data_IF_598602936624
#
_entry.id   IF_598602936624
#
_cell.length_a   1.000
_cell.length_b   1.000
_cell.length_c   1.000
_cell.angle_alpha   90.00
_cell.angle_beta   90.00
_cell.angle_gamma   90.00
#
_symmetry.space_group_name_H-M   'P 1'
#
loop_
_entity.id
_entity.type
_entity.pdbx_description
1 polymer ?
#
# COMPACT_ATOMS: atom_id res chain seq x y z
N UNK A 1 41.35 13.32 -6.44
CA UNK A 1 39.93 13.14 -6.77
C UNK A 1 40.87 11.82 -7.64
N UNK A 2 39.88 10.36 -6.95
CA UNK A 2 40.25 8.71 -7.64
C UNK A 2 39.16 9.40 -8.66
N UNK A 3 38.86 8.60 -9.49
CA UNK A 3 38.68 8.96 -10.85
C UNK A 3 37.87 7.56 -10.83
N UNK A 4 36.59 7.36 -10.30
CA UNK A 4 35.44 6.18 -9.97
C UNK A 4 35.19 5.78 -11.75
N UNK A 5 36.16 4.05 -11.82
CA UNK A 5 35.86 4.15 -12.59
C UNK A 5 34.80 3.34 -13.35
N UNK A 6 33.96 4.14 -13.02
CA UNK A 6 31.71 4.10 -13.16
C UNK A 6 31.72 3.23 -14.87
N UNK A 7 31.06 2.37 -14.46
CA UNK A 7 30.64 0.92 -15.47
C UNK A 7 29.92 1.79 -16.72
N UNK A 8 29.53 3.09 -17.06
CA UNK A 8 29.12 3.95 -17.55
C UNK A 8 29.93 4.42 -18.88
N UNK A 9 31.29 4.74 -17.78
CA UNK A 9 32.66 5.45 -18.59
C UNK A 9 33.38 4.20 -19.13
N UNK A 10 32.95 2.85 -19.00
CA UNK A 10 33.75 1.93 -19.15
C UNK A 10 33.45 1.49 -20.85
N UNK A 11 35.47 1.50 -21.37
CA UNK A 11 35.16 1.34 -22.37
C UNK A 11 35.18 -0.32 -23.37
N UNK A 12 33.88 -0.58 -23.97
CA UNK A 12 33.28 -1.79 -24.22
C UNK A 12 33.63 -2.12 -25.86
N UNK A 13 34.15 -1.03 -26.65
CA UNK A 13 34.27 -1.34 -28.15
C UNK A 13 35.42 -2.22 -28.32
N UNK A 14 36.20 -2.68 -27.52
CA UNK A 14 37.39 -3.80 -27.78
C UNK A 14 36.61 -5.38 -26.99
N UNK A 15 35.60 -5.13 -26.79
CA UNK A 15 35.27 -6.52 -26.51
C UNK A 15 34.19 -6.80 -27.45
N UNK A 16 34.33 -8.13 -28.18
CA UNK A 16 33.37 -8.95 -29.39
C UNK A 16 32.00 -9.21 -27.82
N UNK A 17 30.89 -9.19 -28.74
CA UNK A 17 29.80 -9.21 -28.22
C UNK A 17 29.20 -10.67 -28.95
N UNK A 18 28.40 -11.40 -27.71
CA UNK A 18 27.63 -12.72 -28.21
C UNK A 18 26.61 -12.31 -28.25
N UNK A 19 25.83 -12.83 -29.39
CA UNK A 19 24.29 -12.62 -29.42
C UNK A 19 23.37 -14.05 -28.33
N UNK A 20 22.89 -13.84 -27.61
CA UNK A 20 22.38 -14.36 -26.58
C UNK A 20 20.82 -14.52 -26.30
N UNK A 21 20.54 -15.74 -26.20
CA UNK A 21 18.77 -15.68 -26.17
C UNK A 21 18.48 -15.75 -24.48
N UNK A 22 17.17 -14.78 -24.05
CA UNK A 22 16.99 -14.67 -23.04
C UNK A 22 15.22 -14.20 -22.68
N UNK A 23 14.94 -14.86 -21.61
CA UNK A 23 13.62 -14.56 -21.12
C UNK A 23 13.34 -13.84 -20.47
N UNK A 24 12.35 -13.45 -20.74
CA UNK A 24 11.85 -11.43 -20.03
C UNK A 24 9.59 -11.67 -20.71
N UNK A 25 9.80 -10.22 -20.06
CA UNK A 25 8.47 -10.00 -20.66
C UNK A 25 8.38 -9.14 -21.31
N UNK A 26 6.40 -9.37 -22.32
CA UNK A 26 6.69 -7.88 -23.40
C UNK A 26 6.29 -7.02 -22.77
N UNK A 27 5.64 -5.58 -22.84
CA UNK A 27 5.55 -4.74 -22.70
C UNK A 27 4.59 -4.95 -22.05
N UNK A 28 3.38 -5.68 -21.93
CA UNK A 28 2.00 -6.30 -20.87
C UNK A 28 2.49 -6.48 -19.58
N UNK A 29 4.06 -6.95 -19.74
CA UNK A 29 5.05 -6.92 -18.36
C UNK A 29 3.57 -8.18 -17.42
N UNK A 30 2.92 -9.03 -18.41
CA UNK A 30 2.97 -10.40 -17.95
C UNK A 30 2.82 -11.49 -18.79
N UNK A 31 2.85 -11.23 -20.02
CA UNK A 31 3.24 -12.53 -20.88
C UNK A 31 4.84 -12.67 -20.62
N UNK A 32 5.24 -14.09 -20.85
CA UNK A 32 6.63 -14.41 -20.63
C UNK A 32 6.97 -14.17 -22.46
N UNK A 33 7.90 -13.82 -22.73
CA UNK A 33 9.14 -13.89 -24.25
C UNK A 33 10.07 -14.19 -24.39
N UNK A 34 10.90 -14.25 -25.69
CA UNK A 34 11.95 -14.75 -25.69
C UNK A 34 12.31 -13.48 -25.86
N UNK A 35 13.78 -12.59 -26.23
CA UNK A 35 14.22 -11.59 -26.16
C UNK A 35 15.83 -11.72 -26.59
N UNK A 36 15.96 -11.54 -27.64
CA UNK A 36 18.05 -11.78 -27.77
C UNK A 36 18.63 -10.20 -27.80
N UNK A 37 20.05 -10.09 -27.38
CA UNK A 37 20.58 -9.52 -27.07
C UNK A 37 22.39 -9.60 -27.78
N UNK A 38 22.70 -8.47 -27.92
CA UNK A 38 24.34 -8.23 -28.35
C UNK A 38 24.53 -8.18 -26.66
N UNK A 39 25.37 -8.93 -25.90
CA UNK A 39 26.24 -9.28 -24.66
C UNK A 39 27.47 -9.34 -24.44
N UNK A 40 28.28 -8.90 -23.81
CA UNK A 40 29.24 -9.01 -23.61
C UNK A 40 29.60 -9.69 -22.80
N UNK A 41 30.89 -11.12 -22.62
CA UNK A 41 30.97 -12.07 -21.90
C UNK A 41 31.56 -11.58 -20.41
N UNK A 42 30.88 -11.53 -19.56
CA UNK A 42 31.69 -11.03 -18.33
C UNK A 42 32.96 -11.82 -17.75
N UNK A 43 33.27 -12.61 -17.86
CA UNK A 43 35.09 -12.76 -17.69
C UNK A 43 35.88 -11.87 -19.05
N UNK A 44 35.41 -11.06 -20.09
CA UNK A 44 36.46 -10.09 -20.71
C UNK A 44 35.77 -9.60 -20.31
N UNK A 45 34.77 -8.60 -19.74
CA UNK A 45 34.79 -7.18 -19.49
C UNK A 45 35.26 -7.46 -17.73
N UNK A 46 35.19 -8.11 -16.98
CA UNK A 46 35.95 -8.27 -15.49
C UNK A 46 37.58 -8.84 -15.53
N UNK A 47 37.63 -10.00 -17.00
CA UNK A 47 39.42 -10.06 -16.64
C UNK A 47 39.52 -11.57 -16.04
N UNK A 48 38.57 -12.35 -15.54
CA UNK A 48 38.36 -13.47 -14.83
C UNK A 48 37.42 -14.53 -15.19
N UNK A 49 37.97 -15.45 -15.71
CA UNK A 49 37.51 -16.94 -16.13
C UNK A 49 36.05 -17.43 -15.04
N UNK A 50 36.17 -16.92 -14.03
CA UNK A 50 35.16 -17.73 -12.89
C UNK A 50 34.03 -16.79 -13.09
N UNK A 51 33.91 -15.84 -13.95
CA UNK A 51 32.72 -15.44 -14.72
C UNK A 51 32.49 -15.78 -16.07
N UNK A 52 33.19 -16.76 -16.71
CA UNK A 52 32.14 -17.52 -17.65
C UNK A 52 31.21 -18.00 -17.66
N UNK A 53 30.02 -17.81 -18.59
CA UNK A 53 28.52 -18.03 -18.35
C UNK A 53 27.77 -17.21 -17.97
N UNK A 54 28.38 -16.11 -17.94
CA UNK A 54 27.89 -15.03 -17.65
C UNK A 54 28.04 -13.72 -18.35
N UNK A 55 27.15 -12.82 -18.69
CA UNK A 55 27.25 -11.88 -19.71
C UNK A 55 26.33 -10.66 -19.52
N UNK A 56 27.02 -9.49 -19.69
CA UNK A 56 27.03 -8.18 -19.63
C UNK A 56 25.81 -7.60 -20.84
N UNK A 57 24.66 -7.39 -20.26
CA UNK A 57 23.79 -6.53 -21.70
C UNK A 57 23.08 -5.53 -20.65
N UNK A 58 23.41 -4.15 -21.21
CA UNK A 58 22.80 -2.80 -21.75
C UNK A 58 21.77 -2.67 -21.97
N UNK A 59 20.47 -2.96 -20.97
CA UNK A 59 19.13 -2.67 -21.09
C UNK A 59 18.33 -1.55 -21.68
N UNK A 60 18.83 -0.50 -21.31
CA UNK A 60 18.03 1.00 -20.89
C UNK A 60 19.25 1.96 -21.14
N UNK A 61 19.73 2.45 -22.20
CA UNK A 61 20.24 4.04 -21.98
C UNK A 61 19.31 4.86 -22.14
N UNK A 62 18.85 5.79 -21.31
CA UNK A 62 17.90 6.47 -21.31
C UNK A 62 18.65 7.76 -21.84
N UNK A 63 18.55 7.63 -22.98
CA UNK A 63 18.61 8.44 -23.80
C UNK A 63 18.31 8.21 -25.45
N UNK A 64 17.02 7.60 -25.70
CA UNK A 64 17.12 8.02 -26.73
C UNK A 64 15.71 9.04 -27.40
N UNK A 65 14.85 9.31 -26.45
CA UNK A 65 13.63 10.33 -26.27
C UNK A 65 14.27 12.02 -25.51
N UNK A 66 14.85 12.07 -24.87
CA UNK A 66 15.89 13.72 -24.78
C UNK A 66 15.34 13.46 -22.99
N UNK A 67 15.56 12.79 -22.08
CA UNK A 67 15.09 12.85 -20.96
C UNK A 67 16.85 13.47 -20.24
N UNK A 68 16.86 14.20 -19.98
CA UNK A 68 18.43 14.68 -19.58
C UNK A 68 18.99 13.93 -17.86
N UNK A 69 18.41 13.09 -17.11
CA UNK A 69 18.72 12.81 -16.16
C UNK A 69 19.21 11.18 -15.92
N UNK A 70 19.27 10.72 -16.72
CA UNK A 70 20.10 9.16 -16.96
C UNK A 70 20.96 8.82 -17.96
N UNK A 71 22.05 9.45 -17.56
CA UNK A 71 23.62 9.22 -18.37
C UNK A 71 24.43 8.82 -17.81
N UNK A 72 23.54 7.05 -17.82
CA UNK A 72 24.52 6.00 -17.05
C UNK A 72 24.08 4.75 -17.86
N UNK A 73 22.51 4.25 -18.00
CA UNK A 73 21.40 3.74 -18.46
C UNK A 73 21.98 2.07 -17.19
N UNK A 74 20.85 1.60 -17.80
CA UNK A 74 21.12 0.38 -17.10
C UNK A 74 21.41 -1.10 -17.05
N UNK A 75 22.46 -1.92 -16.44
CA UNK A 75 23.04 -3.22 -17.00
C UNK A 75 22.12 -4.30 -16.15
N UNK A 76 22.38 -5.95 -16.90
CA UNK A 76 21.86 -6.80 -16.37
C UNK A 76 22.76 -8.19 -16.65
N UNK A 77 23.15 -8.94 -15.58
CA UNK A 77 24.13 -9.72 -15.50
C UNK A 77 22.82 -10.85 -16.04
N UNK A 78 23.27 -11.70 -16.80
CA UNK A 78 22.43 -12.60 -17.46
C UNK A 78 23.15 -14.19 -17.14
N UNK A 79 22.95 -15.40 -16.51
CA UNK A 79 23.06 -16.29 -16.68
C UNK A 79 23.23 -17.21 -17.66
N UNK A 80 23.78 -18.04 -18.11
CA UNK A 80 23.79 -19.28 -18.92
C UNK A 80 23.53 -20.30 -18.41
N UNK A 81 21.95 -20.83 -18.70
CA UNK A 81 21.42 -21.71 -17.91
C UNK A 81 21.12 -23.24 -18.44
N UNK A 82 21.74 -23.16 -19.72
CA UNK A 82 21.57 -24.35 -20.72
C UNK A 82 21.14 -24.05 -22.27
N UNK A 83 21.91 -24.71 -22.76
CA UNK A 83 20.95 -24.64 -24.60
C UNK A 83 20.99 -22.83 -24.91
N UNK A 84 21.73 -22.53 -24.70
CA UNK A 84 21.77 -20.71 -25.40
C UNK A 84 21.21 -20.06 -24.23
N UNK A 85 20.06 -20.57 -23.08
CA UNK A 85 19.27 -19.81 -22.86
C UNK A 85 19.78 -19.18 -21.59
N UNK A 86 19.51 -18.12 -21.41
CA UNK A 86 19.85 -17.39 -20.42
C UNK A 86 18.61 -16.29 -19.60
N UNK A 87 19.07 -16.21 -18.41
CA UNK A 87 18.06 -15.63 -17.02
C UNK A 87 18.84 -14.77 -16.30
N UNK A 88 17.85 -13.49 -16.06
CA UNK A 88 18.73 -12.39 -15.32
C UNK A 88 19.10 -12.47 -13.88
N UNK A 89 20.28 -13.10 -13.77
CA UNK A 89 20.80 -13.07 -12.19
C UNK A 89 21.08 -11.66 -11.49
N UNK A 90 21.40 -10.62 -11.84
CA UNK A 90 21.36 -9.32 -11.35
C UNK A 90 21.48 -8.22 -12.19
N UNK A 91 21.23 -7.38 -11.60
CA UNK A 91 21.18 -6.04 -12.12
C UNK A 91 21.81 -4.52 -11.59
N UNK A 92 22.78 -4.04 -12.42
CA UNK A 92 23.19 -2.71 -11.69
C UNK A 92 23.14 -1.47 -12.25
N UNK A 93 23.13 -0.31 -11.96
CA UNK A 93 23.11 0.93 -12.18
C UNK A 93 24.46 1.35 -13.41
N UNK A 94 24.30 2.06 -14.40
CA UNK A 94 26.09 2.29 -14.86
C UNK A 94 26.72 3.87 -14.07
N UNK A 95 26.01 4.13 -13.51
CA UNK A 95 27.11 5.01 -12.34
C UNK A 95 27.83 4.23 -11.09
N UNK A 96 27.14 2.67 -10.98
CA UNK A 96 28.09 1.98 -10.01
C UNK A 96 29.31 2.00 -10.57
N UNK A 97 30.79 1.57 -9.38
CA UNK A 97 31.79 1.44 -10.03
C UNK A 97 32.16 -0.34 -10.67
N UNK A 98 33.28 -0.29 -11.25
CA UNK A 98 33.34 -1.98 -11.60
C UNK A 98 33.31 -2.68 -10.39
N UNK A 99 33.90 -2.21 -9.19
CA UNK A 99 34.19 -2.82 -7.99
C UNK A 99 33.06 -3.18 -7.18
N UNK A 100 31.96 -2.23 -7.71
CA UNK A 100 30.37 -3.17 -7.29
C UNK A 100 29.81 -4.14 -8.14
N UNK A 101 29.92 -4.12 -9.11
CA UNK A 101 29.69 -5.03 -10.46
C UNK A 101 30.24 -6.60 -9.93
N UNK A 102 31.79 -6.61 -9.45
CA UNK A 102 32.45 -7.73 -9.41
C UNK A 102 31.75 -8.21 -7.93
N UNK A 103 31.16 -7.30 -7.08
CA UNK A 103 30.64 -7.75 -5.76
C UNK A 103 29.42 -8.08 -5.42
N UNK A 104 28.53 -7.74 -6.50
CA UNK A 104 26.93 -8.37 -6.85
C UNK A 104 27.36 -9.35 -7.60
N UNK A 105 28.17 -9.51 -8.26
CA UNK A 105 28.01 -10.66 -9.04
C UNK A 105 29.07 -11.51 -8.24
N UNK A 106 29.80 -11.35 -7.63
CA UNK A 106 30.31 -12.61 -6.84
C UNK A 106 29.12 -13.19 -5.45
N UNK A 107 28.49 -12.27 -5.06
CA UNK A 107 27.30 -12.90 -4.41
C UNK A 107 26.20 -13.92 -5.28
N UNK A 108 26.40 -13.60 -6.15
CA UNK A 108 25.20 -13.85 -7.19
C UNK A 108 25.81 -15.61 -7.80
N UNK A 109 27.22 -15.69 -7.90
CA UNK A 109 28.24 -17.20 -8.13
C UNK A 109 27.62 -18.20 -7.96
N UNK A 110 26.92 -18.08 -6.62
CA UNK A 110 26.15 -19.44 -5.86
C UNK A 110 24.94 -19.82 -6.56
N UNK A 111 24.33 -18.61 -7.49
CA UNK A 111 23.02 -18.88 -8.46
C UNK A 111 23.92 -19.18 -9.74
N UNK A 112 24.99 -19.77 -9.91
CA UNK A 112 25.64 -20.06 -11.27
C UNK A 112 25.37 -21.22 -11.86
N UNK A 113 25.03 -20.66 -13.39
CA UNK A 113 24.48 -21.98 -14.45
C UNK A 113 23.40 -22.64 -13.92
N UNK A 114 23.03 -23.64 -14.79
CA UNK A 114 21.53 -24.52 -14.59
C UNK A 114 21.43 -25.39 -13.40
N UNK A 115 22.55 -25.40 -12.60
CA UNK A 115 22.00 -25.83 -10.72
C UNK A 115 22.07 -24.92 -10.10
N UNK A 116 22.46 -23.49 -10.00
CA UNK A 116 22.67 -22.61 -9.54
C UNK A 116 21.08 -22.06 -9.57
N UNK A 117 20.54 -22.00 -11.20
CA UNK A 117 18.93 -21.57 -11.06
C UNK A 117 18.76 -22.57 -10.40
N UNK A 118 18.34 -23.52 -10.87
CA UNK A 118 17.60 -24.49 -10.20
C UNK A 118 17.31 -24.45 -8.50
N UNK A 119 18.59 -24.64 -7.52
CA UNK A 119 18.67 -23.91 -6.34
C UNK A 119 18.07 -22.43 -6.42
N UNK A 120 18.07 -21.52 -6.86
CA UNK A 120 17.34 -20.51 -6.82
C UNK A 120 16.00 -20.50 -6.63
N UNK A 121 15.41 -20.86 -7.76
CA UNK A 121 13.87 -21.36 -7.80
C UNK A 121 13.50 -22.41 -6.49
N UNK A 122 14.18 -23.60 -5.97
CA UNK A 122 14.04 -24.06 -5.24
C UNK A 122 14.28 -23.13 -3.82
N UNK A 123 14.99 -22.41 -3.51
CA UNK A 123 15.22 -21.34 -2.72
C UNK A 123 13.91 -20.48 -2.31
N UNK A 124 13.40 -20.31 -3.55
CA UNK A 124 12.27 -18.98 -3.95
C UNK A 124 11.37 -19.86 -3.63
N UNK A 125 10.55 -21.10 -3.29
CA UNK A 125 9.36 -21.40 -3.07
C UNK A 125 9.91 -21.88 -1.60
N UNK A 126 10.88 -22.55 -1.11
CA UNK A 126 11.42 -22.39 0.55
C UNK A 126 10.66 -21.92 1.60
N UNK A 127 10.93 -20.42 1.09
CA UNK A 127 11.07 -18.92 1.25
C UNK A 127 8.95 -18.59 0.97
N UNK A 128 8.45 -19.10 0.44
CA UNK A 128 6.67 -18.83 0.43
C UNK A 128 6.61 -18.00 -0.84
N UNK A 129 8.03 -17.74 -1.64
CA UNK A 129 7.17 -16.64 -3.02
C UNK A 129 6.83 -17.63 -4.52
N UNK A 130 6.60 -17.50 -4.99
CA UNK A 130 5.92 -17.80 -6.37
C UNK A 130 7.44 -17.71 -7.44
N UNK A 131 6.95 -18.75 -8.38
CA UNK A 131 7.86 -18.51 -9.69
C UNK A 131 7.65 -18.07 -10.57
N UNK A 132 8.32 -17.24 -11.25
CA UNK A 132 7.71 -16.19 -12.07
C UNK A 132 7.08 -17.20 -13.47
N UNK A 133 6.42 -16.55 -14.25
CA UNK A 133 6.23 -17.35 -15.63
C UNK A 133 7.32 -17.01 -16.36
N UNK A 134 8.36 -15.92 -16.85
CA UNK A 134 9.25 -16.15 -17.34
C UNK A 134 10.50 -17.14 -16.52
N UNK A 135 10.44 -17.60 -15.06
CA UNK A 135 11.53 -18.80 -14.65
C UNK A 135 10.06 -20.11 -15.25
N UNK A 136 9.44 -20.26 -15.90
CA UNK A 136 8.29 -21.15 -15.88
C UNK A 136 8.93 -21.33 -17.57
N UNK A 137 8.80 -20.48 -17.84
CA UNK A 137 9.20 -20.32 -19.83
C UNK A 137 10.79 -20.71 -19.71
N UNK A 138 11.82 -20.39 -18.65
CA UNK A 138 13.18 -20.83 -19.20
C UNK A 138 13.39 -22.07 -18.48
N UNK A 139 12.49 -22.89 -18.14
CA UNK A 139 12.79 -24.21 -17.54
C UNK A 139 12.15 -25.31 -18.84
N UNK A 140 11.31 -24.93 -19.33
CA UNK A 140 10.41 -25.08 -20.71
C UNK A 140 11.45 -25.00 -21.57
N UNK A 141 12.19 -23.98 -21.33
CA UNK A 141 12.99 -23.79 -22.90
C UNK A 141 14.70 -24.44 -22.42
N UNK A 142 15.11 -25.43 -21.29
CA UNK A 142 16.15 -25.96 -21.19
C UNK A 142 15.76 -27.46 -21.02
N UNK A 143 14.73 -28.15 -21.85
CA UNK A 143 14.09 -29.34 -20.76
C UNK A 143 13.69 -29.59 -20.01
N UNK A 144 13.63 -28.94 -18.98
CA UNK A 144 12.56 -29.22 -17.46
C UNK A 144 11.33 -29.03 -17.61
N UNK A 145 10.48 -29.71 -18.59
CA UNK A 145 9.16 -29.58 -18.54
C UNK A 145 8.21 -30.25 -17.28
N UNK A 146 8.91 -31.08 -17.05
CA UNK A 146 8.24 -31.74 -15.75
C UNK A 146 8.08 -30.94 -14.42
N UNK A 147 9.40 -30.32 -14.21
CA UNK A 147 9.66 -29.35 -13.11
C UNK A 147 9.04 -28.13 -13.63
N UNK A 148 8.91 -27.08 -14.89
CA UNK A 148 8.18 -26.55 -14.88
C UNK A 148 6.14 -26.66 -14.66
N UNK A 149 5.79 -27.72 -15.57
CA UNK A 149 4.66 -28.31 -14.99
C UNK A 149 4.26 -28.21 -13.40
N UNK A 150 5.36 -28.46 -12.63
CA UNK A 150 5.19 -28.60 -10.87
C UNK A 150 4.82 -27.34 -10.35
N UNK A 151 6.02 -26.21 -11.27
CA UNK A 151 5.72 -24.89 -10.51
C UNK A 151 4.43 -23.89 -11.27
N UNK A 152 3.78 -24.75 -12.23
CA UNK A 152 2.51 -23.87 -12.22
C UNK A 152 1.28 -24.52 -11.75
N UNK A 153 1.50 -26.00 -11.02
CA UNK A 153 0.51 -26.18 -9.98
C UNK A 153 0.61 -25.45 -9.01
N UNK A 154 2.23 -25.29 -8.47
CA UNK A 154 2.07 -24.47 -6.93
C UNK A 154 1.75 -23.25 -7.38
N UNK A 155 2.24 -22.41 -8.57
CA UNK A 155 1.51 -21.16 -8.16
C UNK A 155 0.25 -20.67 -8.74
N UNK A 156 -0.60 -21.60 -8.59
CA UNK A 156 -1.83 -22.08 -8.94
C UNK A 156 -2.68 -21.58 -7.88
N UNK A 157 -1.51 -22.86 -7.17
CA UNK A 157 -2.38 -23.22 -5.56
C UNK A 157 -2.31 -22.03 -4.89
N UNK A 158 -0.92 -21.18 -4.71
CA UNK A 158 -1.00 -20.38 -3.89
C UNK A 158 -1.62 -19.05 -4.25
N UNK A 159 -1.71 -18.81 -5.59
CA UNK A 159 -2.87 -17.69 -6.08
C UNK A 159 -3.77 -17.81 -5.13
N UNK A 160 -4.43 -18.89 -5.21
CA UNK A 160 -6.02 -19.16 -4.70
C UNK A 160 -5.76 -19.14 -3.14
N UNK A 161 -4.69 -19.92 -2.81
CA UNK A 161 -4.89 -19.40 -1.46
C UNK A 161 -4.41 -17.66 -0.61
N UNK A 162 -3.93 -16.86 -1.59
CA UNK A 162 -3.77 -15.66 -1.51
C UNK A 162 -5.08 -14.97 -1.35
N UNK A 163 -5.71 -15.51 -2.43
CA UNK A 163 -7.04 -14.78 -2.76
C UNK A 163 -7.85 -14.74 -1.50
N UNK A 164 -8.02 -16.27 -0.96
CA UNK A 164 -8.59 -16.94 0.26
C UNK A 164 -7.87 -15.88 1.37
N UNK A 165 -7.20 -15.78 2.03
CA UNK A 165 -6.58 -14.78 3.00
C UNK A 165 -7.36 -13.50 2.62
N UNK A 166 -7.18 -12.59 1.60
CA UNK A 166 -7.52 -11.59 1.10
C UNK A 166 -8.87 -11.31 0.83
N UNK A 167 -9.76 -12.08 1.33
CA UNK A 167 -10.86 -12.17 1.61
C UNK A 167 -11.52 -12.48 2.59
N UNK A 168 -11.19 -13.44 3.42
CA UNK A 168 -11.40 -13.53 5.37
C UNK A 168 -10.43 -12.08 5.72
N UNK A 169 -9.68 -11.38 5.31
CA UNK A 169 -9.25 -10.03 5.66
C UNK A 169 -9.87 -9.20 5.90
N UNK A 170 -11.15 -8.65 3.87
CA UNK A 170 -11.63 -7.84 4.75
C UNK A 170 -13.03 -8.54 5.05
N UNK A 171 -13.58 -9.87 5.19
CA UNK A 171 -14.57 -9.67 5.95
C UNK A 171 -14.47 -9.33 7.34
N UNK A 172 -13.17 -9.68 7.56
CA UNK A 172 -12.81 -9.31 9.60
C UNK A 172 -13.10 -7.75 9.42
N UNK A 173 -12.47 -7.20 8.76
CA UNK A 173 -11.88 -5.68 8.49
C UNK A 173 -13.59 -5.18 8.34
N UNK A 174 -14.32 -5.26 7.94
CA UNK A 174 -15.87 -5.24 7.10
C UNK A 174 -17.13 -5.44 8.89
N UNK A 175 -16.73 -6.65 9.47
CA UNK A 175 -17.29 -7.15 10.57
C UNK A 175 -16.72 -6.38 11.72
N UNK A 176 -15.51 -5.65 11.89
CA UNK A 176 -14.90 -4.82 13.08
C UNK A 176 -15.33 -3.38 12.81
N UNK A 177 -15.59 -3.08 11.31
CA UNK A 177 -16.62 -1.44 11.04
C UNK A 177 -17.83 -1.79 11.22
N UNK A 178 -18.25 -2.97 11.13
CA UNK A 178 -19.93 -2.77 11.17
C UNK A 178 -19.97 -2.72 12.73
N UNK A 179 -19.08 -3.50 13.73
CA UNK A 179 -19.19 -3.63 14.93
C UNK A 179 -19.15 -2.02 15.93
N UNK A 180 -18.41 -1.26 14.98
CA UNK A 180 -18.19 0.17 15.99
C UNK A 180 -19.21 0.77 15.58
N UNK A 181 -19.49 0.88 14.03
CA UNK A 181 -21.03 1.71 14.05
C UNK A 181 -21.94 1.27 14.73
N UNK A 182 -22.25 0.07 15.16
CA UNK A 182 -22.93 -0.83 15.71
C UNK A 182 -22.95 -0.25 17.28
N UNK A 183 -21.78 -0.09 17.88
CA UNK A 183 -21.79 0.08 19.20
C UNK A 183 -21.83 1.77 19.37
N UNK A 184 -20.84 2.49 18.08
CA UNK A 184 -21.60 4.20 18.48
C UNK A 184 -22.67 4.27 18.30
N UNK A 185 -23.64 3.50 17.53
CA UNK A 185 -24.94 4.06 17.54
C UNK A 185 -25.57 3.73 18.79
N UNK A 186 -25.23 2.06 19.09
CA UNK A 186 -25.87 2.32 20.32
C UNK A 186 -25.38 3.47 22.18
N UNK A 187 -24.47 3.71 22.17
CA UNK A 187 -23.66 4.60 22.70
C UNK A 187 -24.48 6.22 22.61
N UNK A 188 -24.93 6.53 21.51
CA UNK A 188 -25.26 7.82 21.01
C UNK A 188 -26.96 7.58 21.51
N UNK A 189 -27.60 6.39 21.44
CA UNK A 189 -29.13 6.48 20.96
C UNK A 189 -29.12 5.86 22.91
N UNK A 190 -28.29 5.67 23.41
CA UNK A 190 -28.60 5.75 25.00
C UNK A 190 -28.06 7.25 25.33
N UNK A 191 -27.42 7.63 24.81
CA UNK A 191 -27.13 9.15 25.43
C UNK A 191 -28.15 10.06 24.96
N UNK A 192 -28.41 10.09 24.18
CA UNK A 192 -29.66 10.80 23.73
C UNK A 192 -30.80 10.41 24.35
N UNK A 193 -31.83 9.23 24.91
CA UNK A 193 -32.89 9.05 25.63
C UNK A 193 -32.18 8.85 26.98
N UNK A 194 -31.08 8.99 27.51
CA UNK A 194 -30.55 9.60 29.15
C UNK A 194 -30.77 11.32 28.79
N UNK A 195 -30.65 11.84 27.90
CA UNK A 195 -30.97 13.25 27.69
C UNK A 195 -32.39 13.80 27.82
N UNK A 196 -33.38 13.18 26.71
CA UNK A 196 -34.75 13.17 27.05
C UNK A 196 -35.07 12.84 28.24
N UNK A 197 -34.77 12.06 28.91
CA UNK A 197 -35.69 11.40 30.30
C UNK A 197 -35.16 12.42 31.11
N UNK A 198 -33.87 13.01 31.26
CA UNK A 198 -33.29 13.86 32.24
C UNK A 198 -33.99 15.19 32.25
N UNK A 199 -34.51 16.22 30.00
CA UNK A 199 -35.24 17.18 30.09
C UNK A 199 -36.57 17.66 30.62
N UNK A 200 -37.42 15.99 30.62
CA UNK A 200 -38.99 15.26 30.90
C UNK A 200 -39.20 15.68 32.28
N UNK A 201 -38.19 15.04 32.88
CA UNK A 201 -38.03 14.99 34.49
C UNK A 201 -37.89 16.56 34.84
N UNK A 202 -37.32 17.34 34.27
CA UNK A 202 -37.17 18.90 34.55
C UNK A 202 -35.62 18.72 35.41
N UNK A 203 -34.61 17.59 35.03
CA UNK A 203 -33.60 17.80 35.57
C UNK A 203 -32.46 18.08 35.01
N UNK A 204 -31.63 18.72 35.63
CA UNK A 204 -30.03 18.77 35.10
C UNK A 204 -29.52 18.35 34.19
N UNK A 205 -29.22 18.86 32.77
CA UNK A 205 -29.44 17.77 32.01
C UNK A 205 -28.01 19.00 31.17
N UNK A 206 -26.35 17.73 31.57
CA UNK A 206 -25.26 18.54 31.21
C UNK A 206 -25.37 18.40 29.12
N UNK A 207 -24.42 19.32 28.67
CA UNK A 207 -24.74 19.59 27.12
C UNK A 207 -23.43 18.37 26.72
N UNK A 208 -23.44 17.06 27.29
CA UNK A 208 -22.26 16.26 26.30
C UNK A 208 -21.72 16.07 25.44
N UNK A 209 -21.15 16.04 24.67
CA UNK A 209 -20.83 16.19 22.95
C UNK A 209 -22.07 16.45 22.01
N UNK A 210 -22.74 17.79 22.26
CA UNK A 210 -23.62 18.32 22.11
C UNK A 210 -25.11 17.08 21.72
N UNK A 211 -25.46 16.44 23.01
CA UNK A 211 -26.43 15.80 23.28
C UNK A 211 -28.02 16.61 23.00
N UNK A 212 -27.60 18.07 23.44
CA UNK A 212 -29.06 19.00 23.71
C UNK A 212 -29.00 19.13 21.55
N UNK A 213 -28.35 19.53 21.49
CA UNK A 213 -28.30 19.72 19.67
C UNK A 213 -28.83 18.78 19.10
N UNK A 214 -28.39 17.29 19.64
CA UNK A 214 -28.98 16.52 18.44
C UNK A 214 -30.30 15.73 18.54
N UNK A 215 -30.76 15.80 20.14
CA UNK A 215 -32.25 15.99 20.09
C UNK A 215 -33.13 16.81 19.73
N UNK A 216 -32.11 18.21 19.53
CA UNK A 216 -33.27 19.16 18.43
C UNK A 216 -33.37 18.77 17.24
N UNK A 217 -32.40 17.96 16.13
CA UNK A 217 -32.31 17.10 15.40
C UNK A 217 -33.26 16.56 15.26
N UNK A 218 -33.55 15.54 16.35
CA UNK A 218 -34.47 14.64 16.57
C UNK A 218 -35.60 14.73 16.42
N UNK A 219 -36.20 15.63 17.00
CA UNK A 219 -37.31 16.29 17.05
C UNK A 219 -37.73 17.31 16.16
N UNK A 220 -37.22 17.47 15.21
CA UNK A 220 -37.33 18.07 14.06
C UNK A 220 -37.12 20.02 14.35
N UNK A 221 -36.28 20.40 15.26
CA UNK A 221 -36.38 21.74 15.43
C UNK A 221 -35.01 22.40 14.51
N UNK A 222 -35.77 22.98 13.54
CA UNK A 222 -34.77 23.70 12.87
C UNK A 222 -33.90 25.31 13.61
N UNK A 223 -32.71 24.81 13.96
CA UNK A 223 -32.31 25.94 14.48
C UNK A 223 -30.79 26.40 14.08
N UNK A 224 -31.06 27.74 13.69
CA UNK A 224 -29.83 28.16 12.71
C UNK A 224 -28.40 27.95 13.09
N UNK A 225 -27.40 28.00 11.98
CA UNK A 225 -26.38 27.85 12.16
C UNK A 225 -25.36 28.59 13.12
N UNK A 226 -25.77 29.53 13.44
CA UNK A 226 -24.98 30.37 14.61
C UNK A 226 -25.52 30.30 16.03
N UNK A 227 -27.09 29.46 16.13
CA UNK A 227 -27.41 28.69 17.50
C UNK A 227 -26.84 27.52 17.33
N UNK A 228 -26.82 26.85 16.42
CA UNK A 228 -25.93 25.31 16.20
C UNK A 228 -24.62 25.25 17.30
N UNK A 229 -23.81 26.32 16.53
CA UNK A 229 -22.07 26.41 16.76
C UNK A 229 -22.14 26.99 18.02
N UNK A 230 -23.16 27.82 18.67
CA UNK A 230 -23.41 28.53 19.81
C UNK A 230 -23.71 27.02 21.24
N UNK A 231 -24.44 25.73 20.81
CA UNK A 231 -24.88 24.97 21.26
C UNK A 231 -23.47 24.11 21.23
N UNK A 232 -22.82 23.90 20.64
CA UNK A 232 -21.97 23.21 20.37
C UNK A 232 -20.32 23.27 21.07
N UNK A 233 -20.05 24.59 21.11
CA UNK A 233 -18.88 25.36 21.42
C UNK A 233 -19.27 25.54 22.79
N UNK A 234 -20.13 26.33 23.16
CA UNK A 234 -20.22 27.15 24.41
C UNK A 234 -21.75 26.93 25.76
N UNK A 235 -22.22 25.75 25.02
CA UNK A 235 -23.34 25.32 26.27
C UNK A 235 -22.73 24.24 26.95
N UNK A 236 -22.79 24.33 28.58
CA UNK A 236 -22.26 23.59 29.18
C UNK A 236 -23.42 22.57 29.42
N UNK A 237 -24.58 23.02 30.06
CA UNK A 237 -25.85 22.38 30.71
C UNK A 237 -26.96 23.26 30.60
N UNK A 238 -28.27 22.42 30.81
CA UNK A 238 -29.29 23.24 30.99
C UNK A 238 -30.31 22.88 32.60
N UNK A 239 -30.71 23.43 33.08
CA UNK A 239 -31.12 23.85 34.61
C UNK A 239 -32.56 23.87 34.52
N UNK A 240 -33.21 23.29 35.14
CA UNK A 240 -34.78 23.77 35.54
C UNK A 240 -35.22 24.34 37.20
N UNK A 241 -35.65 25.30 37.20
CA UNK A 241 -35.67 25.86 38.65
C UNK A 241 -37.63 25.69 38.26
N UNK A 242 -37.77 24.52 38.89
CA UNK A 242 -39.67 24.51 39.13
C UNK A 242 -40.03 24.19 37.24
N UNK A 243 -41.67 24.39 37.83
CA UNK A 243 -42.14 23.79 36.44
C UNK A 243 -41.99 25.23 35.43
N UNK A 244 -41.70 25.99 35.79
CA UNK A 244 -41.50 27.12 34.52
C UNK A 244 -40.17 27.69 34.39
N UNK A 245 -39.25 27.82 35.64
CA UNK A 245 -38.52 28.04 34.98
C UNK A 245 -37.24 27.49 35.16
N UNK A 246 -35.99 27.93 33.75
CA UNK A 246 -35.21 27.47 33.24
C UNK A 246 -34.28 28.34 32.81
N UNK A 247 -32.35 27.79 33.46
CA UNK A 247 -31.55 28.45 33.28
C UNK A 247 -30.29 27.62 32.74
N UNK A 248 -29.48 28.12 32.15
CA UNK A 248 -28.41 27.66 31.41
C UNK A 248 -26.67 27.96 31.95
N UNK A 249 -25.87 26.92 32.09
CA UNK A 249 -24.76 27.21 32.03
C UNK A 249 -23.87 27.38 30.51
N UNK A 250 -22.97 27.68 30.77
CA UNK A 250 -21.96 28.03 29.38
C UNK A 250 -20.50 28.55 29.67
N UNK A 251 -19.98 28.23 28.72
CA UNK A 251 -18.66 28.59 29.15
C UNK A 251 -18.21 29.70 27.99
N UNK A 252 -17.74 30.96 28.89
CA UNK A 252 -17.38 31.92 28.36
C UNK A 252 -15.95 31.86 28.07
N UNK A 253 -16.05 31.86 26.17
CA UNK A 253 -14.58 32.12 25.74
C UNK A 253 -15.16 33.20 24.56
N UNK A 254 -13.99 33.79 24.92
CA UNK A 254 -13.79 35.33 24.47
C UNK A 254 -15.08 36.11 24.94
N UNK A 255 -15.39 36.91 23.88
CA UNK A 255 -16.72 37.74 23.62
C UNK A 255 -18.21 36.69 23.71
N UNK A 256 -18.19 35.64 24.00
CA UNK A 256 -19.59 34.96 23.96
C UNK A 256 -20.17 35.51 24.93
N UNK A 257 -21.57 35.44 24.41
CA UNK A 257 -22.90 35.93 25.69
C UNK A 257 -23.50 35.33 25.92
N UNK A 258 -23.93 35.16 26.80
CA UNK A 258 -25.53 34.47 26.69
C UNK A 258 -26.60 34.42 25.80
N UNK A 259 -26.93 33.57 24.68
CA UNK A 259 -27.85 32.91 23.83
C UNK A 259 -29.26 32.97 23.99
N UNK A 260 -30.16 34.56 23.95
CA UNK A 260 -31.11 34.61 24.14
C UNK A 260 -31.92 33.39 22.79
N UNK A 261 -31.35 33.47 22.01
CA UNK A 261 -32.21 32.50 20.92
C UNK A 261 -32.26 31.32 21.31
N UNK A 262 -31.15 31.01 22.40
CA UNK A 262 -31.43 29.40 22.51
C UNK A 262 -32.12 28.86 23.46
N UNK A 263 -32.96 29.92 24.34
CA UNK A 263 -33.70 29.92 25.68
C UNK A 263 -34.47 29.47 24.71
N UNK A 264 -35.50 30.23 23.43
CA UNK A 264 -36.22 29.81 22.89
C UNK A 264 -36.41 28.47 22.34
N UNK A 265 -35.35 27.45 21.83
CA UNK A 265 -35.15 26.64 20.65
C UNK A 265 -35.29 25.87 22.09
N UNK A 266 -34.55 25.75 23.12
CA UNK A 266 -34.89 24.73 24.52
C UNK A 266 -35.99 24.39 24.81
N UNK A 267 -37.12 25.68 24.96
CA UNK A 267 -38.79 25.61 25.00
C UNK A 267 -39.65 25.01 24.06
N UNK A 268 -39.03 24.88 23.12
CA UNK A 268 -39.61 24.60 21.62
C UNK A 268 -39.14 22.80 21.83
N UNK A 269 -37.79 22.61 22.26
CA UNK A 269 -37.22 20.94 22.60
C UNK A 269 -38.36 20.20 23.63
N UNK A 270 -38.55 21.60 24.80
CA UNK A 270 -38.94 20.64 26.14
C UNK A 270 -40.43 20.66 25.35
N UNK A 271 -41.29 21.03 24.77
CA UNK A 271 -42.14 21.28 24.58
C UNK A 271 -42.92 20.00 23.59
N UNK A 272 -41.62 19.65 22.54
CA UNK A 272 -41.39 18.63 21.50
C UNK A 272 -41.42 16.95 22.46
N UNK A 273 -40.61 16.81 23.47
CA UNK A 273 -40.53 16.16 23.95
C UNK A 273 -41.90 15.90 25.20
N UNK A 274 -42.50 16.88 25.43
CA UNK A 274 -43.74 16.83 26.51
C UNK A 274 -45.00 16.39 25.60
N UNK A 275 -45.17 16.47 24.55
CA UNK A 275 -46.06 16.57 23.16
C UNK A 275 -45.90 15.44 22.52
N UNK A 276 -44.60 14.69 22.71
CA UNK A 276 -44.58 13.19 22.11
C UNK A 276 -45.18 11.90 22.94
N UNK A 277 -45.35 12.68 24.17
CA UNK A 277 -46.33 11.92 25.40
C UNK A 277 -47.06 11.56 25.36
N UNK A 278 -48.15 12.23 24.71
CA UNK A 278 -49.59 12.71 25.03
C UNK A 278 -50.58 11.50 23.45
#
# INVERSE_FOLDING_TARGET
>A
MTEYNMLKDFNFQDIETKRIRTVGYKSDHNTPCRHFYNAWPLEKVLGEDRYSGLYLVLIDAAVQNGGTDYNGGYYIVFNEIGDNVHTALLSINGHDSMERLKEHTDEGLRFKSKDGFLNALKDRVSHGYFIRETDIMALEMIGEAELAKQYRIKKTEWLAERERQEIERREKLMAEEAEKERRLAEENAARLNAAETSIKARQRTPNTDGVILDLMRHYGIDVPLRTQGWILNSLAEVNFDGQNGMSYRYWKRGKATGSQAFFNYMWKLVNAIDGATA
#
